data_IF_192126977338
#
_entry.id   IF_192126977338
#
_cell.length_a   1.000
_cell.length_b   1.000
_cell.length_c   1.000
_cell.angle_alpha   90.00
_cell.angle_beta   90.00
_cell.angle_gamma   90.00
#
_symmetry.space_group_name_H-M   'P 1'
#
loop_
_entity.id
_entity.type
_entity.pdbx_description
1 polymer ?
#
# COMPACT_ATOMS: atom_id res chain seq x y z
N UNK A 1 -54.32 46.06 -22.73
CA UNK A 1 -52.96 45.29 -22.56
C UNK A 1 -53.02 45.16 -21.36
N UNK A 2 -53.48 43.13 -21.09
CA UNK A 2 -53.32 42.64 -20.30
C UNK A 2 -51.72 42.21 -20.22
N UNK A 3 -51.07 42.20 -19.16
CA UNK A 3 -49.72 41.47 -18.57
C UNK A 3 -50.14 39.95 -18.14
N UNK A 4 -50.35 39.10 -19.27
CA UNK A 4 -50.37 37.87 -19.07
C UNK A 4 -49.74 37.19 -17.87
N UNK A 5 -49.71 37.12 -16.58
CA UNK A 5 -49.04 36.62 -15.14
C UNK A 5 -48.01 35.17 -16.01
N UNK A 6 -47.11 35.42 -16.42
CA UNK A 6 -46.56 34.67 -16.63
C UNK A 6 -45.70 33.92 -15.96
N UNK A 7 -46.43 32.37 -15.21
CA UNK A 7 -46.19 31.49 -14.46
C UNK A 7 -46.77 30.22 -14.72
N UNK A 8 -45.44 29.51 -14.83
CA UNK A 8 -45.19 28.24 -15.06
C UNK A 8 -45.58 27.42 -13.65
N UNK A 9 -46.41 26.35 -13.52
CA UNK A 9 -46.39 25.62 -11.89
C UNK A 9 -46.92 26.56 -11.13
N UNK A 10 -46.70 27.91 -11.21
CA UNK A 10 -46.98 28.65 -9.97
C UNK A 10 -45.54 29.76 -9.37
N UNK A 11 -44.30 28.90 -10.45
CA UNK A 11 -43.35 29.93 -10.54
C UNK A 11 -43.34 30.88 -11.73
N UNK A 12 -42.90 31.94 -11.05
CA UNK A 12 -42.35 33.37 -12.12
C UNK A 12 -41.31 32.82 -13.55
N UNK A 13 -41.30 33.57 -14.63
CA UNK A 13 -39.65 32.87 -15.39
C UNK A 13 -39.09 33.31 -14.97
N UNK A 14 -38.84 34.18 -14.08
CA UNK A 14 -37.41 34.77 -13.56
C UNK A 14 -37.22 33.64 -12.26
N UNK A 15 -37.95 32.84 -11.80
CA UNK A 15 -37.51 31.95 -11.10
C UNK A 15 -37.25 30.46 -11.96
N UNK A 16 -37.77 30.12 -13.24
CA UNK A 16 -37.49 29.06 -13.93
C UNK A 16 -36.14 29.39 -14.21
N UNK A 17 -35.84 30.74 -15.02
CA UNK A 17 -34.49 31.01 -15.42
C UNK A 17 -33.16 30.73 -14.66
N UNK A 18 -33.79 31.18 -12.97
CA UNK A 18 -32.82 31.18 -11.86
C UNK A 18 -32.47 29.10 -11.67
N UNK A 19 -33.51 28.43 -12.33
CA UNK A 19 -33.58 27.28 -11.67
C UNK A 19 -32.17 26.99 -12.53
N UNK A 20 -33.03 27.05 -14.18
CA UNK A 20 -32.26 26.74 -14.94
C UNK A 20 -30.56 26.94 -15.11
N UNK A 21 -30.34 28.33 -14.67
CA UNK A 21 -28.79 28.71 -14.12
C UNK A 21 -28.12 28.41 -13.38
N UNK A 22 -29.06 28.01 -11.72
CA UNK A 22 -28.43 27.26 -10.94
C UNK A 22 -28.03 25.92 -11.02
N UNK A 23 -28.93 25.06 -12.37
CA UNK A 23 -28.60 23.46 -12.57
C UNK A 23 -27.64 23.67 -13.68
N UNK A 24 -27.43 24.34 -14.61
CA UNK A 24 -26.14 24.75 -15.57
C UNK A 24 -24.69 25.02 -14.79
N UNK A 25 -24.94 25.43 -13.61
CA UNK A 25 -23.50 25.79 -12.91
C UNK A 25 -23.33 24.87 -12.00
N UNK A 26 -24.18 23.79 -10.95
CA UNK A 26 -23.97 22.66 -10.90
C UNK A 26 -23.55 22.04 -11.65
N UNK A 27 -23.88 21.58 -12.58
CA UNK A 27 -23.53 20.36 -13.78
C UNK A 27 -21.94 20.85 -14.63
N UNK A 28 -21.71 22.16 -14.39
CA UNK A 28 -20.31 22.66 -14.99
C UNK A 28 -19.44 22.54 -13.62
N UNK A 29 -19.39 22.60 -12.08
CA UNK A 29 -19.24 22.12 -11.26
C UNK A 29 -19.09 20.41 -11.04
N UNK A 30 -19.55 20.20 -11.37
CA UNK A 30 -19.49 18.51 -11.35
C UNK A 30 -18.68 18.30 -12.46
N UNK A 31 -18.74 18.52 -13.71
CA UNK A 31 -17.81 18.31 -14.95
C UNK A 31 -15.92 18.91 -14.64
N UNK A 32 -16.19 19.57 -13.63
CA UNK A 32 -14.96 20.49 -13.49
C UNK A 32 -14.10 19.28 -12.09
N UNK A 33 -15.02 19.09 -11.27
CA UNK A 33 -14.50 18.74 -9.98
C UNK A 33 -14.33 16.92 -10.13
N UNK A 34 -15.18 16.27 -10.72
CA UNK A 34 -15.19 15.32 -11.43
C UNK A 34 -13.22 14.45 -11.61
N UNK A 35 -13.27 14.96 -12.84
CA UNK A 35 -11.15 14.08 -13.08
C UNK A 35 -10.87 14.81 -11.88
N UNK A 36 -10.88 15.63 -11.19
CA UNK A 36 -10.08 15.92 -9.68
C UNK A 36 -10.03 14.41 -8.63
N UNK A 37 -11.79 14.45 -8.47
CA UNK A 37 -12.15 13.49 -7.27
C UNK A 37 -11.52 11.98 -7.99
N UNK A 38 -11.27 11.87 -9.42
CA UNK A 38 -11.21 10.50 -9.86
C UNK A 38 -9.60 10.51 -9.72
N UNK A 39 -8.81 11.70 -9.66
CA UNK A 39 -7.14 11.90 -9.75
C UNK A 39 -6.92 11.11 -7.79
N UNK A 40 -7.91 12.30 -7.38
CA UNK A 40 -7.48 11.72 -6.16
C UNK A 40 -7.75 10.12 -5.43
N UNK A 41 -8.86 9.30 -5.75
CA UNK A 41 -9.56 8.88 -5.71
C UNK A 41 -8.35 7.31 -5.89
N UNK A 42 -7.57 7.47 -7.48
CA UNK A 42 -6.74 6.80 -7.41
C UNK A 42 -5.62 6.74 -7.08
N UNK A 43 -5.02 8.13 -6.40
CA UNK A 43 -3.77 8.18 -5.61
C UNK A 43 -4.13 7.33 -4.24
N UNK A 44 -5.33 7.99 -3.88
CA UNK A 44 -5.71 7.08 -2.59
C UNK A 44 -5.14 5.33 -2.74
N UNK A 45 -6.14 4.94 -3.56
CA UNK A 45 -5.94 3.56 -4.03
C UNK A 45 -4.65 3.09 -3.89
N UNK A 46 -3.96 3.53 -5.25
CA UNK A 46 -2.67 2.88 -4.69
C UNK A 46 -1.82 2.53 -3.81
N UNK A 47 -2.15 4.23 -3.08
CA UNK A 47 -1.19 3.74 -1.70
C UNK A 47 -1.48 2.88 -0.82
N UNK A 48 -2.85 2.81 -0.97
CA UNK A 48 -3.55 1.73 0.32
C UNK A 48 -3.25 0.40 0.16
N UNK A 49 -3.12 0.12 -1.10
CA UNK A 49 -2.75 -1.57 -1.61
C UNK A 49 -1.51 -1.20 -1.52
N UNK A 50 -0.48 -0.52 -1.94
CA UNK A 50 0.91 -0.63 -1.37
C UNK A 50 1.27 -1.22 0.23
N UNK A 51 0.57 -0.23 0.75
CA UNK A 51 1.14 -0.06 2.57
C UNK A 51 -0.27 -0.94 3.12
N UNK A 52 -1.20 -1.69 2.57
CA UNK A 52 -1.56 -3.12 2.72
C UNK A 52 -0.31 -4.43 2.83
N UNK A 53 0.46 -4.49 1.14
CA UNK A 53 1.08 -4.92 0.91
C UNK A 53 2.09 -5.03 2.41
N UNK A 54 2.91 -3.96 2.17
CA UNK A 54 4.04 -3.70 3.69
C UNK A 54 3.39 -4.47 4.53
N UNK A 55 2.19 -3.90 5.34
CA UNK A 55 1.54 -4.35 6.49
C UNK A 55 1.70 -5.82 6.57
N UNK A 56 1.05 -6.46 5.57
CA UNK A 56 1.01 -8.01 5.37
C UNK A 56 2.69 -8.57 5.51
N UNK A 57 3.52 -8.46 4.56
CA UNK A 57 4.59 -8.52 4.76
C UNK A 57 5.52 -8.01 6.15
N UNK A 58 4.94 -7.28 6.94
CA UNK A 58 5.33 -7.32 8.44
C UNK A 58 5.08 -8.35 9.14
N UNK A 59 3.87 -8.60 8.84
CA UNK A 59 3.35 -9.56 9.68
C UNK A 59 3.95 -11.34 9.61
N UNK A 60 4.54 -11.44 8.53
CA UNK A 60 4.91 -12.51 7.99
C UNK A 60 6.82 -12.40 8.74
N UNK A 61 6.84 -11.26 8.83
CA UNK A 61 8.28 -11.52 9.94
C UNK A 61 8.06 -11.36 11.45
N UNK A 62 6.95 -10.69 11.39
CA UNK A 62 6.71 -10.79 12.98
C UNK A 62 6.18 -12.25 13.44
N UNK A 63 5.49 -13.10 12.54
CA UNK A 63 5.05 -14.33 12.51
C UNK A 63 6.66 -15.01 12.64
N UNK A 64 7.47 -15.10 11.94
CA UNK A 64 9.47 -15.47 11.60
C UNK A 64 9.68 -15.36 12.97
N UNK A 65 9.71 -13.93 13.48
CA UNK A 65 10.02 -13.89 14.98
C UNK A 65 9.74 -14.63 15.66
N UNK A 66 8.53 -15.01 15.89
CA UNK A 66 7.53 -15.68 16.86
C UNK A 66 7.79 -17.30 17.02
N UNK A 67 7.93 -17.10 15.23
CA UNK A 67 8.35 -19.33 14.95
C UNK A 67 9.95 -19.63 15.76
N UNK A 68 10.83 -18.52 15.40
CA UNK A 68 11.72 -18.23 16.77
C UNK A 68 11.52 -18.90 18.27
N UNK A 69 10.91 -17.89 18.81
CA UNK A 69 10.30 -18.43 20.37
C UNK A 69 9.93 -19.44 20.27
N UNK A 70 8.90 -20.55 19.39
CA UNK A 70 7.96 -21.70 19.83
C UNK A 70 8.82 -22.83 19.13
N UNK A 71 9.31 -23.69 19.93
CA UNK A 71 9.57 -25.05 19.61
C UNK A 71 8.54 -26.25 18.99
N UNK A 72 8.05 -25.32 18.13
CA UNK A 72 7.06 -26.51 16.93
C UNK A 72 7.68 -26.67 15.99
N UNK A 73 8.55 -27.16 15.32
CA UNK A 73 8.86 -28.02 14.26
C UNK A 73 10.08 -29.29 14.72
N UNK A 74 8.80 -29.90 14.95
CA UNK A 74 9.66 -31.70 15.98
C UNK A 74 11.21 -31.71 15.29
N UNK A 75 11.76 -31.54 16.59
CA UNK A 75 13.36 -32.55 16.87
C UNK A 75 14.37 -32.29 15.78
N UNK A 76 13.95 -32.09 14.52
CA UNK A 76 15.01 -31.96 13.60
C UNK A 76 15.14 -30.48 12.51
N UNK A 77 14.45 -29.73 12.56
CA UNK A 77 14.63 -28.73 11.42
C UNK A 77 15.16 -27.69 12.17
N UNK A 78 16.38 -27.65 11.88
CA UNK A 78 17.53 -26.09 12.20
C UNK A 78 16.52 -24.82 11.88
N UNK A 79 16.16 -23.56 13.68
CA UNK A 79 15.24 -23.05 13.59
C UNK A 79 15.96 -21.73 12.23
N UNK A 80 16.74 -21.80 11.69
CA UNK A 80 17.20 -20.94 10.26
C UNK A 80 16.33 -21.04 9.24
N UNK A 81 16.01 -22.35 9.22
CA UNK A 81 15.30 -22.88 8.37
C UNK A 81 14.13 -22.97 8.16
N UNK A 82 13.08 -22.33 9.32
CA UNK A 82 11.78 -22.30 9.59
C UNK A 82 11.67 -20.90 9.26
N UNK A 83 13.02 -19.78 9.38
CA UNK A 83 12.45 -18.69 9.11
C UNK A 83 12.35 -18.37 7.39
N UNK A 84 14.00 -18.72 7.30
CA UNK A 84 13.48 -18.74 6.01
C UNK A 84 12.34 -19.67 5.51
N UNK A 85 11.86 -20.43 5.31
CA UNK A 85 10.19 -20.44 4.80
C UNK A 85 9.09 -19.85 5.68
N UNK A 86 9.06 -18.72 6.49
CA UNK A 86 8.38 -18.35 6.80
C UNK A 86 8.51 -16.54 5.82
N UNK A 87 9.83 -16.59 5.91
CA UNK A 87 10.21 -15.55 5.24
C UNK A 87 9.88 -15.39 3.63
N UNK A 88 9.83 -16.65 2.67
CA UNK A 88 9.07 -16.93 1.20
C UNK A 88 8.32 -16.40 1.52
N UNK A 89 6.89 -16.45 2.12
CA UNK A 89 5.84 -15.68 1.97
C UNK A 89 5.73 -13.98 2.19
N UNK A 90 6.67 -13.52 1.94
CA UNK A 90 6.71 -12.26 1.36
C UNK A 90 6.35 -11.62 -0.05
N UNK A 91 5.86 -10.95 -0.29
CA UNK A 91 4.96 -10.97 -1.81
C UNK A 91 5.20 -9.30 -1.40
N UNK A 92 5.67 -9.12 -3.08
CA UNK A 92 6.23 -7.65 -3.89
C UNK A 92 5.35 -7.28 -5.14
N UNK A 93 4.48 -7.96 -5.17
CA UNK A 93 4.16 -7.97 -6.48
C UNK A 93 2.82 -6.83 -7.05
N UNK A 94 2.42 -5.86 -5.93
CA UNK A 94 1.61 -4.82 -5.83
C UNK A 94 2.68 -4.00 -6.20
N UNK A 95 3.72 -3.91 -4.71
CA UNK A 95 4.60 -3.12 -5.02
C UNK A 95 5.09 -2.52 -6.69
N UNK A 96 5.90 -3.95 -7.19
CA UNK A 96 6.03 -4.39 -8.84
C UNK A 96 5.20 -3.86 -9.44
N UNK A 97 3.76 -3.57 -9.17
CA UNK A 97 3.34 -3.56 -10.82
C UNK A 97 2.99 -2.04 -10.76
N UNK A 98 2.85 -1.27 -9.45
CA UNK A 98 2.85 0.11 -9.13
C UNK A 98 3.51 1.16 -9.06
N UNK A 99 5.05 0.71 -8.78
CA UNK A 99 6.15 1.37 -8.27
C UNK A 99 6.35 2.78 -9.31
N UNK A 100 6.13 2.79 -10.46
CA UNK A 100 5.78 3.82 -11.31
C UNK A 100 4.95 4.78 -10.86
N UNK A 101 3.90 4.41 -10.84
CA UNK A 101 2.32 5.14 -10.30
C UNK A 101 2.71 6.11 -9.37
N UNK A 102 3.50 5.21 -8.08
CA UNK A 102 3.79 5.49 -6.97
C UNK A 102 4.66 6.81 -7.08
N UNK A 103 5.97 6.89 -8.19
CA UNK A 103 6.81 7.97 -8.18
C UNK A 103 6.38 9.10 -9.13
N UNK A 104 5.01 8.87 -10.09
CA UNK A 104 4.45 10.23 -10.40
C UNK A 104 3.40 10.62 -9.78
N UNK A 105 2.97 10.34 -8.52
CA UNK A 105 2.16 10.61 -7.82
C UNK A 105 2.91 11.33 -6.40
N UNK A 106 4.09 10.64 -5.60
CA UNK A 106 4.59 11.26 -4.57
C UNK A 106 6.16 10.90 -4.84
N UNK A 107 7.07 11.74 -4.99
CA UNK A 107 8.39 11.77 -4.41
C UNK A 107 8.85 11.05 -3.22
N UNK A 108 7.92 11.75 -2.38
CA UNK A 108 8.45 11.36 -1.10
C UNK A 108 8.02 10.12 -0.52
N UNK A 109 6.93 9.64 -1.40
CA UNK A 109 6.45 7.89 -0.69
C UNK A 109 7.15 6.87 -1.62
N UNK A 110 7.36 7.38 -2.33
CA UNK A 110 8.22 6.32 -3.42
C UNK A 110 9.32 6.08 -2.79
N UNK A 111 10.30 6.96 -2.49
CA UNK A 111 11.38 7.02 -1.97
C UNK A 111 11.09 5.88 -0.43
N UNK A 112 10.34 6.48 0.56
CA UNK A 112 10.02 5.70 1.53
C UNK A 112 9.53 4.00 1.59
N UNK A 113 9.07 3.72 -0.11
CA UNK A 113 8.51 2.12 -0.20
C UNK A 113 9.43 1.39 -0.84
N UNK A 114 10.71 2.15 -1.98
CA UNK A 114 11.66 1.76 -2.41
C UNK A 114 12.64 1.32 -1.33
N UNK A 115 12.73 1.69 -0.31
CA UNK A 115 14.01 1.69 0.78
C UNK A 115 13.28 0.07 1.25
N UNK A 116 11.80 -0.10 1.96
CA UNK A 116 11.18 -1.23 2.72
C UNK A 116 11.19 -2.17 1.45
N UNK A 117 11.09 -2.24 0.20
CA UNK A 117 10.98 -3.09 -0.81
C UNK A 117 12.32 -3.48 -1.05
N UNK A 118 12.93 -2.78 -1.25
CA UNK A 118 14.43 -3.26 -1.09
C UNK A 118 14.65 -4.20 -0.54
N UNK A 119 14.80 -3.46 1.15
CA UNK A 119 15.06 -4.76 2.09
C UNK A 119 14.41 -5.78 2.17
N UNK A 120 13.10 -6.33 2.49
CA UNK A 120 12.39 -7.03 2.12
C UNK A 120 12.66 -8.03 0.80
N UNK A 121 13.31 -7.56 -0.53
CA UNK A 121 13.80 -8.41 -1.52
C UNK A 121 14.75 -9.04 -0.80
N UNK A 122 15.84 -8.28 -0.68
CA UNK A 122 17.05 -8.94 -0.44
C UNK A 122 16.89 -10.11 0.92
N UNK A 123 15.97 -9.75 1.69
CA UNK A 123 15.42 -10.68 3.03
C UNK A 123 14.85 -11.65 2.25
N UNK A 124 14.33 -12.05 1.27
CA UNK A 124 13.72 -13.19 0.22
C UNK A 124 14.65 -13.66 -0.57
N UNK A 125 15.87 -12.73 -1.08
CA UNK A 125 16.63 -13.75 -2.03
C UNK A 125 17.41 -14.31 -1.21
N UNK A 126 17.75 -13.68 0.03
CA UNK A 126 18.65 -14.44 1.58
C UNK A 126 18.14 -15.78 1.86
N UNK A 127 16.55 -16.00 2.22
CA UNK A 127 15.80 -17.16 2.67
C UNK A 127 15.39 -18.16 1.14
N UNK A 128 16.10 -17.54 0.05
CA UNK A 128 15.66 -18.33 -0.94
C UNK A 128 17.21 -19.05 -0.66
N UNK A 129 18.10 -18.69 -0.75
CA UNK A 129 19.75 -18.85 -0.63
C UNK A 129 19.98 -20.21 0.44
N UNK A 130 19.22 -19.76 1.51
CA UNK A 130 19.08 -20.62 2.63
C UNK A 130 18.59 -21.86 2.72
N UNK A 131 17.70 -22.04 1.82
CA UNK A 131 16.74 -23.02 1.68
C UNK A 131 17.57 -23.99 0.46
N UNK A 132 18.12 -23.48 -0.07
CA UNK A 132 19.47 -24.44 -1.34
C UNK A 132 20.53 -24.48 -0.81
N UNK A 133 20.98 -23.80 -0.31
CA UNK A 133 22.94 -23.96 -0.03
C UNK A 133 22.89 -24.67 1.62
N UNK A 134 22.75 -25.31 1.91
CA UNK A 134 23.75 -26.17 3.80
C UNK A 134 24.88 -25.26 4.14
N UNK A 135 25.32 -23.69 4.01
CA UNK A 135 25.84 -23.06 4.12
C UNK A 135 26.32 -22.92 6.06
N UNK A 136 27.76 -23.14 6.23
CA UNK A 136 28.29 -22.87 7.60
C UNK A 136 27.43 -21.80 8.73
N UNK A 137 27.89 -22.39 9.19
CA UNK A 137 27.30 -21.49 11.14
C UNK A 137 27.86 -19.67 10.81
N UNK A 138 28.47 -19.52 10.23
CA UNK A 138 28.76 -17.81 10.17
C UNK A 138 27.70 -16.97 9.30
N UNK A 139 26.96 -18.11 7.78
CA UNK A 139 25.95 -17.27 7.03
C UNK A 139 24.57 -17.28 7.59
N UNK A 140 24.30 -18.66 8.34
CA UNK A 140 23.00 -18.33 9.58
C UNK A 140 23.36 -17.22 10.32
N UNK A 141 24.31 -16.85 10.63
CA UNK A 141 24.36 -15.53 11.89
C UNK A 141 24.37 -14.51 11.10
N UNK A 142 24.64 -14.51 10.01
CA UNK A 142 24.67 -13.06 9.33
C UNK A 142 23.50 -12.51 8.52
N UNK A 143 22.20 -13.97 8.34
CA UNK A 143 20.75 -13.90 8.18
C UNK A 143 19.72 -13.57 9.20
N UNK A 144 20.58 -13.86 10.87
CA UNK A 144 19.78 -13.27 11.21
C UNK A 144 20.09 -12.24 11.79
N UNK A 145 20.74 -11.42 11.29
CA UNK A 145 21.64 -10.49 11.86
C UNK A 145 20.68 -9.46 10.51
N UNK A 146 20.57 -9.71 9.61
CA UNK A 146 20.26 -8.93 8.77
C UNK A 146 18.48 -9.17 8.89
N UNK A 147 17.82 -10.14 8.83
CA UNK A 147 16.32 -10.17 9.57
C UNK A 147 16.17 -9.09 10.95
N UNK A 148 17.12 -9.51 11.91
CA UNK A 148 16.59 -8.34 12.74
C UNK A 148 16.82 -6.82 12.78
N UNK A 149 17.48 -6.91 11.69
CA UNK A 149 18.19 -5.01 11.18
C UNK A 149 16.55 -4.67 10.35
N UNK A 150 16.18 -5.44 9.01
CA UNK A 150 15.03 -5.04 8.48
C UNK A 150 13.68 -4.94 9.34
N UNK A 151 13.56 -6.47 10.58
CA UNK A 151 12.37 -6.19 11.10
C UNK A 151 12.79 -4.88 11.84
N UNK A 152 13.64 -4.63 12.92
CA UNK A 152 13.71 -3.22 13.39
C UNK A 152 13.20 -1.69 13.02
N UNK A 153 13.80 -1.82 11.56
CA UNK A 153 13.95 -0.67 10.80
C UNK A 153 12.19 -0.65 9.96
N UNK A 154 12.09 -1.69 9.90
CA UNK A 154 9.73 -2.22 8.92
C UNK A 154 9.56 -2.00 10.50
N UNK A 155 9.78 -2.43 12.21
CA UNK A 155 8.92 -1.71 13.27
C UNK A 155 8.97 -0.05 13.03
N UNK A 156 9.95 0.36 12.89
CA UNK A 156 10.04 2.04 12.62
C UNK A 156 8.85 2.80 12.04
N UNK A 157 8.72 2.33 10.73
CA UNK A 157 7.75 2.36 9.68
C UNK A 157 6.52 2.15 10.10
N UNK A 158 6.04 0.79 10.25
CA UNK A 158 4.81 0.74 10.98
C UNK A 158 4.47 1.60 11.82
N UNK A 159 5.07 2.10 12.81
CA UNK A 159 4.75 3.00 14.11
C UNK A 159 4.17 4.00 14.13
N UNK A 160 4.63 4.70 12.48
CA UNK A 160 4.06 5.77 12.39
C UNK A 160 2.84 5.83 11.35
N UNK A 161 1.86 4.66 11.19
CA UNK A 161 0.67 4.26 10.14
C UNK A 161 -0.04 3.56 11.07
#
# INVERSE_FOLDING_TARGET
MQFQDDYFLGLSNTAWSAISSISTCCAVLVALYFPISEKVGRRKRVFLIIEREIRKNFRVLEKAKKNHLLPLLGDNVPIPVSIAFTIRQINLDYWEENKQAVSELSIKKYSEYVGINDELQQLSLFAQELLFDQKSAKHIEQIQQAFEKVYLDMKKYTKYW
#
